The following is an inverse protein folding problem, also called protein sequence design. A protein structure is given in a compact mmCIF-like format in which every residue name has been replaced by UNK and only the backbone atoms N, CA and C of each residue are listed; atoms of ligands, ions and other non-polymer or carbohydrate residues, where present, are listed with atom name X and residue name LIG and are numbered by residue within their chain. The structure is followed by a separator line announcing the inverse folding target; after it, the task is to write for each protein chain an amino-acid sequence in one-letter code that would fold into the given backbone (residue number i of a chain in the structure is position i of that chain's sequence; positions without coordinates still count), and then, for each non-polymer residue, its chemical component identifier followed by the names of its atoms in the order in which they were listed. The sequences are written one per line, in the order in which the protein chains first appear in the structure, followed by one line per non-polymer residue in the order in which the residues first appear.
data_IF_617876195222
#
_entry.id   IF_617876195222
#
_cell.length_a   1.000
_cell.length_b   1.000
_cell.length_c   1.000
_cell.angle_alpha   90.00
_cell.angle_beta   90.00
_cell.angle_gamma   90.00
#
_symmetry.space_group_name_H-M   'P 1'
#
loop_
_entity.id
_entity.type
_entity.pdbx_description
1 polymer ?
#
# COMPACT_ATOMS: atom_id res chain seq x y z
N UNK A 1 6.94 -0.17 40.70
CA UNK A 1 8.39 -0.41 41.64
C UNK A 1 8.65 -1.55 42.61
N UNK A 2 9.32 -2.19 42.23
CA UNK A 2 9.72 -3.45 42.74
C UNK A 2 10.65 -3.04 44.07
N UNK A 3 10.86 -3.34 44.62
CA UNK A 3 11.95 -3.34 45.91
C UNK A 3 12.31 -4.68 46.11
N UNK A 4 14.09 -4.77 45.96
CA UNK A 4 14.37 -6.30 46.40
C UNK A 4 15.13 -5.89 47.85
N UNK A 5 14.56 -6.34 48.90
CA UNK A 5 14.93 -6.72 50.25
C UNK A 5 16.08 -7.72 50.52
N UNK A 6 16.74 -7.18 51.19
CA UNK A 6 18.03 -7.83 51.39
C UNK A 6 18.29 -8.38 52.52
N UNK A 7 17.99 -9.04 53.45
CA UNK A 7 18.60 -9.09 54.87
C UNK A 7 19.79 -9.37 54.86
N UNK A 8 20.56 -8.57 55.43
CA UNK A 8 21.67 -8.67 56.36
C UNK A 8 21.70 -8.51 58.03
N UNK A 9 21.84 -9.35 58.86
CA UNK A 9 21.97 -9.07 60.10
C UNK A 9 22.92 -7.83 60.97
N UNK A 10 23.28 -6.62 60.07
CA UNK A 10 24.12 -5.72 60.55
C UNK A 10 23.73 -4.65 59.47
N UNK A 11 22.58 -3.75 60.10
CA UNK A 11 22.44 -2.62 58.84
C UNK A 11 21.22 -2.66 57.57
N UNK A 12 20.53 -1.97 57.74
CA UNK A 12 19.43 -1.52 56.49
C UNK A 12 20.21 -0.76 55.91
N UNK A 13 20.60 -1.29 54.41
CA UNK A 13 20.84 -0.60 53.22
C UNK A 13 19.71 -0.46 52.11
N UNK A 14 18.96 0.48 51.87
CA UNK A 14 18.22 0.84 51.15
C UNK A 14 18.72 0.84 49.57
N UNK A 15 19.10 -0.26 48.83
CA UNK A 15 19.17 -0.18 47.67
C UNK A 15 17.77 0.93 46.72
N UNK A 16 17.60 2.02 46.46
CA UNK A 16 17.01 2.61 45.54
C UNK A 16 17.02 2.19 44.13
N UNK A 17 16.54 1.31 44.07
CA UNK A 17 17.21 1.09 41.79
C UNK A 17 16.13 2.18 41.15
N UNK A 18 16.89 3.02 40.63
CA UNK A 18 16.10 3.96 39.77
C UNK A 18 16.26 3.59 38.32
N UNK A 19 14.53 3.12 38.30
CA UNK A 19 14.07 2.58 37.09
C UNK A 19 15.06 3.33 35.98
N UNK A 20 15.90 2.77 35.07
CA UNK A 20 16.50 3.24 33.65
C UNK A 20 15.39 3.55 32.57
N UNK A 21 15.39 4.44 32.52
CA UNK A 21 14.71 5.59 31.81
C UNK A 21 14.47 5.12 30.11
N UNK A 22 13.60 4.68 30.16
CA UNK A 22 13.63 3.33 28.67
C UNK A 22 13.41 4.88 27.72
N UNK A 23 14.03 4.38 26.39
CA UNK A 23 14.12 4.93 25.01
C UNK A 23 13.09 5.60 24.87
N UNK A 24 12.19 6.99 24.24
CA UNK A 24 11.92 6.96 23.41
C UNK A 24 11.66 6.40 22.12
N UNK A 25 10.63 4.98 22.10
CA UNK A 25 10.56 4.56 21.00
C UNK A 25 10.44 5.29 19.58
N UNK A 26 9.89 6.46 19.52
CA UNK A 26 9.96 7.55 18.17
C UNK A 26 11.43 7.96 17.85
N UNK A 27 11.73 8.04 18.94
CA UNK A 27 13.44 8.61 18.77
C UNK A 27 14.96 7.49 17.84
N UNK A 28 14.23 5.88 19.02
CA UNK A 28 14.84 4.79 18.46
C UNK A 28 14.69 4.47 17.04
N UNK A 29 13.40 4.56 16.58
CA UNK A 29 13.02 4.01 15.00
C UNK A 29 13.37 5.06 14.23
N UNK A 30 13.64 6.21 14.59
CA UNK A 30 14.08 7.48 13.80
C UNK A 30 15.62 7.33 13.23
N UNK A 31 16.31 6.78 14.15
CA UNK A 31 17.42 6.60 14.14
C UNK A 31 18.30 5.30 13.26
N UNK A 32 17.75 4.17 13.94
CA UNK A 32 18.15 2.78 13.76
C UNK A 32 18.04 2.24 11.98
N UNK A 33 19.27 2.20 11.56
CA UNK A 33 19.57 1.95 9.65
C UNK A 33 20.57 2.09 9.44
N UNK A 34 20.68 2.21 8.26
CA UNK A 34 22.00 2.56 7.36
C UNK A 34 21.57 3.93 7.16
N UNK A 35 22.36 4.50 7.07
CA UNK A 35 22.51 6.02 6.62
C UNK A 35 23.36 6.56 5.65
N UNK A 36 23.63 7.70 4.80
CA UNK A 36 24.87 7.70 4.11
C UNK A 36 24.89 9.41 4.71
N UNK A 37 26.39 9.52 5.02
CA UNK A 37 27.11 10.60 5.41
C UNK A 37 27.74 11.00 4.20
N UNK A 38 27.19 12.25 3.88
CA UNK A 38 28.08 13.31 2.81
C UNK A 38 28.99 14.37 3.43
N UNK A 39 29.96 14.73 2.89
CA UNK A 39 30.52 16.12 3.78
C UNK A 39 31.76 15.47 4.23
N UNK A 40 32.22 14.55 4.60
CA UNK A 40 33.55 13.81 5.23
C UNK A 40 34.46 14.57 5.06
N UNK A 41 35.34 14.83 5.85
CA UNK A 41 36.60 15.43 5.66
C UNK A 41 37.56 14.70 6.08
N UNK A 42 38.74 13.86 5.32
CA UNK A 42 40.19 13.26 5.56
C UNK A 42 40.84 13.69 4.85
N UNK A 43 41.62 13.27 3.95
CA UNK A 43 42.11 13.79 2.49
C UNK A 43 42.37 14.83 1.65
N UNK A 44 40.96 14.18 1.30
CA UNK A 44 39.93 14.94 0.54
C UNK A 44 38.41 15.07 0.58
N UNK A 45 38.28 16.15 0.78
CA UNK A 45 37.26 16.41 1.56
C UNK A 45 36.05 16.26 0.62
N UNK A 46 34.86 16.28 1.15
CA UNK A 46 33.40 15.44 0.57
C UNK A 46 32.90 14.26 0.05
N UNK A 47 33.91 13.28 0.43
CA UNK A 47 33.73 12.15 1.10
C UNK A 47 32.17 11.63 1.75
N UNK A 48 31.99 10.62 0.82
CA UNK A 48 30.42 9.42 0.95
C UNK A 48 30.44 8.78 1.78
N UNK A 49 30.47 8.29 2.61
CA UNK A 49 30.23 7.06 3.27
C UNK A 49 28.68 6.57 3.96
N UNK A 50 29.02 4.96 4.31
CA UNK A 50 27.80 4.50 5.00
C UNK A 50 27.78 4.08 6.21
N UNK A 51 26.62 3.95 6.72
CA UNK A 51 27.39 4.23 8.36
C UNK A 51 25.79 3.41 9.03
N UNK A 52 26.23 2.10 9.89
CA UNK A 52 25.00 1.75 10.37
C UNK A 52 25.05 1.95 11.77
N UNK A 53 23.73 2.61 12.15
CA UNK A 53 23.12 3.26 13.49
C UNK A 53 22.48 2.15 13.76
N UNK A 54 22.77 1.46 15.20
CA UNK A 54 22.35 0.77 16.25
C UNK A 54 22.08 1.05 17.73
N UNK A 55 20.48 0.90 18.06
CA UNK A 55 20.03 1.34 19.03
C UNK A 55 20.08 0.43 20.51
N UNK A 56 20.86 0.67 21.52
CA UNK A 56 20.67 0.21 22.58
C UNK A 56 20.33 0.39 23.68
N UNK A 57 19.05 0.57 24.30
CA UNK A 57 18.41 0.88 25.53
C UNK A 57 18.56 2.34 25.16
N UNK A 58 19.46 3.79 25.89
CA UNK A 58 19.11 5.08 25.23
C UNK A 58 20.99 5.27 24.70
N UNK A 59 21.40 4.45 24.06
CA UNK A 59 22.57 4.55 23.66
C UNK A 59 22.48 4.63 22.35
N UNK A 60 22.69 5.56 21.37
CA UNK A 60 22.73 5.55 19.95
C UNK A 60 24.17 5.15 19.59
N UNK A 61 24.99 3.99 18.81
CA UNK A 61 25.74 4.35 18.18
C UNK A 61 25.84 3.94 16.67
N UNK A 62 26.80 4.64 15.74
CA UNK A 62 26.44 5.10 14.16
C UNK A 62 28.47 4.06 14.07
N UNK A 63 28.22 3.22 13.42
CA UNK A 63 29.60 2.26 12.83
C UNK A 63 29.42 2.88 11.58
N UNK A 64 30.94 3.13 11.27
CA UNK A 64 31.28 3.02 9.70
C UNK A 64 31.21 1.52 8.95
N UNK A 65 30.55 2.06 7.48
CA UNK A 65 30.24 0.54 7.03
C UNK A 65 31.39 0.57 5.83
N UNK A 66 31.17 1.71 4.91
CA UNK A 66 32.26 2.13 4.23
C UNK A 66 33.07 3.69 5.38
N UNK A 67 34.45 3.62 5.07
CA UNK A 67 35.52 4.56 5.60
C UNK A 67 36.45 4.74 5.45
N UNK A 68 37.19 5.48 5.97
CA UNK A 68 37.98 6.54 5.14
C UNK A 68 39.57 6.41 6.11
N UNK A 69 40.91 6.85 5.42
CA UNK A 69 41.94 6.28 6.05
C UNK A 69 42.05 7.37 7.69
N UNK A 70 41.40 8.14 7.78
CA UNK A 70 40.86 8.95 9.04
C UNK A 70 40.05 8.16 9.99
N UNK A 71 38.78 7.54 10.02
CA UNK A 71 38.00 6.55 10.41
C UNK A 71 37.85 5.34 9.54
N UNK A 72 38.44 4.29 9.96
CA UNK A 72 37.83 3.46 8.97
C UNK A 72 36.93 2.01 8.96
N UNK A 73 36.46 1.99 8.16
CA UNK A 73 35.49 0.61 8.24
C UNK A 73 35.22 -0.13 9.42
N UNK A 74 34.23 -0.32 10.10
CA UNK A 74 34.10 -0.33 11.12
C UNK A 74 34.39 -0.30 12.54
N UNK A 75 35.02 0.88 12.60
CA UNK A 75 34.69 1.81 13.75
C UNK A 75 33.34 3.04 13.85
N UNK A 76 33.89 3.16 14.95
CA UNK A 76 32.28 3.88 15.26
C UNK A 76 32.58 5.43 15.00
N UNK A 77 31.70 5.90 13.78
CA UNK A 77 32.03 7.34 13.42
C UNK A 77 31.54 8.62 14.72
N UNK A 78 30.76 8.49 15.29
CA UNK A 78 30.14 8.93 16.54
C UNK A 78 28.96 7.80 17.61
N UNK A 79 28.75 8.70 18.55
CA UNK A 79 27.86 7.79 19.42
C UNK A 79 27.39 9.15 20.60
N UNK A 80 26.20 8.73 20.59
CA UNK A 80 25.22 9.47 22.21
C UNK A 80 23.90 8.91 22.90
N UNK A 81 23.56 10.09 23.40
CA UNK A 81 22.32 9.32 23.93
C UNK A 81 21.40 10.39 23.19
N UNK A 82 20.10 9.01 23.29
CA UNK A 82 19.01 9.21 22.45
C UNK A 82 18.32 10.44 23.18
N UNK A 83 17.83 11.56 22.24
CA UNK A 83 17.12 12.70 23.07
C UNK A 83 15.75 12.02 23.16
N UNK A 84 14.65 13.34 24.12
CA UNK A 84 13.80 12.74 24.40
C UNK A 84 12.19 12.79 23.15
N UNK A 85 13.29 13.97 22.26
CA UNK A 85 12.29 14.12 21.00
C UNK A 85 13.28 14.07 19.74
N UNK A 86 12.78 13.63 18.16
CA UNK A 86 13.35 14.19 16.85
C UNK A 86 13.04 15.22 16.27
N UNK A 87 12.03 16.25 16.69
CA UNK A 87 11.70 17.15 15.73
C UNK A 87 12.56 17.90 14.96
N UNK A 88 11.87 17.81 13.90
CA UNK A 88 13.00 19.38 12.98
C UNK A 88 13.52 20.26 13.64
N UNK A 89 14.28 20.94 13.59
CA UNK A 89 15.09 21.89 14.15
C UNK A 89 15.91 21.21 15.63
N UNK A 90 15.40 19.97 16.06
CA UNK A 90 16.33 19.76 17.32
C UNK A 90 17.61 19.18 17.46
N UNK A 91 18.44 19.82 18.26
CA UNK A 91 19.82 19.55 18.34
C UNK A 91 19.92 19.00 19.54
N UNK A 92 20.84 18.02 19.62
CA UNK A 92 21.55 17.12 21.49
C UNK A 92 23.14 16.86 20.59
N UNK A 93 23.64 16.34 21.75
CA UNK A 93 25.69 16.07 21.73
C UNK A 93 25.48 14.16 21.50
N UNK A 94 26.39 14.49 20.51
CA UNK A 94 26.99 13.42 20.14
C UNK A 94 28.68 13.38 20.21
N UNK A 95 29.22 12.46 20.44
CA UNK A 95 30.77 12.51 20.76
C UNK A 95 31.12 11.83 18.91
N UNK A 96 31.89 12.39 18.89
CA UNK A 96 32.61 11.79 16.97
C UNK A 96 34.10 11.00 17.65
N UNK A 97 34.29 10.55 16.50
CA UNK A 97 35.76 9.56 16.49
C UNK A 97 35.89 10.60 15.60
N UNK A 98 37.26 11.03 15.46
CA UNK A 98 38.48 11.51 14.44
C UNK A 98 39.38 11.26 14.63
N UNK A 99 40.32 11.52 14.02
CA UNK A 99 42.05 10.57 13.02
C UNK A 99 42.81 11.69 12.28
N UNK A 100 43.51 11.10 11.58
CA UNK A 100 44.66 11.40 10.52
C UNK A 100 44.78 10.01 9.99
N UNK A 101 45.42 10.32 8.94
CA UNK A 101 45.93 8.79 8.28
C UNK A 101 46.78 7.90 8.89
N UNK A 102 47.99 8.98 9.47
CA UNK A 102 48.90 8.06 10.38
C UNK A 102 48.33 7.60 11.55
N UNK A 103 47.31 8.39 12.15
CA UNK A 103 46.44 8.11 13.37
C UNK A 103 45.29 7.87 13.71
N UNK A 104 44.45 6.86 12.69
CA UNK A 104 43.16 6.38 12.62
C UNK A 104 42.30 6.11 13.70
N UNK A 105 41.16 6.86 13.94
CA UNK A 105 40.25 6.95 14.81
C UNK A 105 40.72 7.09 16.51
N UNK A 106 42.35 8.04 16.63
CA UNK A 106 43.03 8.25 17.40
C UNK A 106 42.30 9.18 18.59
N UNK A 107 41.09 10.15 18.35
CA UNK A 107 40.64 10.90 18.53
C UNK A 107 39.29 11.01 18.95
N UNK A 108 38.58 11.93 20.01
CA UNK A 108 37.14 12.39 20.26
C UNK A 108 37.14 13.26 20.52
N UNK A 109 35.59 14.46 19.17
CA UNK A 109 35.46 15.46 19.53
C UNK A 109 33.28 15.75 19.91
N UNK A 110 33.45 16.47 20.57
CA UNK A 110 31.44 16.33 20.72
C UNK A 110 31.53 17.53 19.72
N UNK A 111 30.44 17.32 19.14
CA UNK A 111 29.03 18.09 18.72
C UNK A 111 27.85 17.55 18.48
N UNK A 112 27.03 18.86 17.85
CA UNK A 112 25.85 18.75 18.09
C UNK A 112 25.40 18.19 16.77
N UNK A 113 24.39 17.24 16.58
CA UNK A 113 23.51 16.54 15.84
C UNK A 113 22.40 17.02 15.64
N UNK A 114 22.07 17.62 14.07
CA UNK A 114 20.56 18.28 14.66
C UNK A 114 20.11 18.02 13.11
N UNK A 115 18.56 17.80 13.84
CA UNK A 115 17.64 16.84 13.11
C UNK A 115 17.29 18.20 11.72
N UNK A 116 17.20 17.51 10.75
CA UNK A 116 16.97 18.17 9.37
C UNK A 116 15.65 18.16 8.78
N UNK A 117 14.93 16.85 9.16
CA UNK A 117 13.58 16.50 8.39
C UNK A 117 13.58 14.84 9.05
N UNK A 118 12.70 14.32 8.44
CA UNK A 118 11.86 13.30 8.69
C UNK A 118 13.20 11.89 8.27
N UNK A 119 13.84 12.16 7.59
CA UNK A 119 14.77 11.37 6.58
C UNK A 119 16.56 12.01 6.80
N UNK A 120 17.01 13.28 7.33
CA UNK A 120 17.98 13.51 7.03
C UNK A 120 18.24 14.59 8.34
N UNK A 121 19.41 14.11 8.78
CA UNK A 121 19.71 15.15 10.09
C UNK A 121 21.26 15.15 9.40
N UNK A 122 22.23 16.45 10.59
CA UNK A 122 23.26 17.20 10.45
C UNK A 122 24.16 17.06 11.63
N UNK A 123 25.51 16.30 11.71
CA UNK A 123 26.34 16.63 12.40
C UNK A 123 27.54 17.04 12.04
N UNK A 124 28.90 17.83 12.55
CA UNK A 124 30.34 17.68 12.46
C UNK A 124 30.25 18.14 10.90
N UNK A 125 29.61 19.36 10.46
CA UNK A 125 29.80 19.40 9.02
C UNK A 125 28.85 18.18 7.91
N UNK A 126 28.69 17.06 8.39
CA UNK A 126 28.66 15.99 7.44
C UNK A 126 27.11 15.40 7.79
N UNK A 127 26.43 15.58 6.41
CA UNK A 127 24.73 15.76 5.89
C UNK A 127 24.78 14.22 6.27
N UNK A 128 24.03 13.43 7.10
CA UNK A 128 23.21 12.00 6.74
C UNK A 128 21.85 12.10 6.24
N UNK A 129 21.81 11.36 5.18
CA UNK A 129 20.46 11.06 4.45
C UNK A 129 20.47 9.38 4.51
N UNK A 130 18.88 9.23 5.27
CA UNK A 130 18.91 7.88 5.38
C UNK A 130 19.29 6.62 3.91
N UNK A 131 20.05 5.45 4.46
CA UNK A 131 20.10 5.11 2.94
C UNK A 131 18.33 4.15 3.23
N UNK A 132 17.66 4.76 2.16
CA UNK A 132 16.57 4.51 2.40
C UNK A 132 16.36 2.89 1.43
N UNK A 133 16.56 1.83 2.20
CA UNK A 133 15.78 0.76 1.68
C UNK A 133 14.52 1.37 0.68
N UNK A 134 14.30 2.18 -0.54
CA UNK A 134 13.05 2.59 -0.86
C UNK A 134 12.53 1.21 -1.66
N UNK A 135 11.52 0.24 -0.98
CA UNK A 135 11.16 -0.66 -1.93
C UNK A 135 10.10 0.21 -2.93
N UNK A 136 10.46 0.16 -3.69
CA UNK A 136 9.46 -0.54 -4.77
C UNK A 136 8.27 -1.54 -4.96
N UNK A 137 6.76 -1.68 -4.70
CA UNK A 137 6.36 -2.64 -4.60
C UNK A 137 5.44 -2.39 -6.26
N UNK A 138 4.77 -3.12 -6.75
CA UNK A 138 4.15 -2.75 -7.39
C UNK A 138 2.60 -3.14 -7.37
N UNK A 139 1.71 -2.22 -6.80
CA UNK A 139 -0.38 -2.56 -6.61
C UNK A 139 -0.36 -3.24 -7.79
N UNK A 140 -1.21 -3.91 -8.26
CA UNK A 140 -2.12 -4.28 -9.30
C UNK A 140 -3.46 -4.66 -8.77
N UNK A 141 -4.62 -4.06 -8.99
CA UNK A 141 -6.16 -4.36 -8.82
C UNK A 141 -6.37 -4.52 -10.01
N UNK A 142 -7.52 -5.12 -9.81
CA UNK A 142 -8.66 -4.70 -10.96
C UNK A 142 -10.04 -5.53 -10.38
N UNK A 143 -11.04 -5.01 -11.10
CA UNK A 143 -12.42 -5.67 -10.94
C UNK A 143 -13.50 -5.61 -12.26
N UNK A 144 -13.99 -7.10 -12.27
CA UNK A 144 -14.58 -7.41 -13.36
C UNK A 144 -16.31 -7.35 -12.84
N UNK A 145 -17.05 -6.88 -13.51
CA UNK A 145 -18.43 -7.48 -13.00
C UNK A 145 -18.80 -8.38 -14.50
N UNK A 146 -19.58 -9.07 -14.08
CA UNK A 146 -19.73 -9.97 -15.49
C UNK A 146 -21.37 -10.66 -14.75
N UNK A 147 -21.98 -11.56 -16.06
CA UNK A 147 -23.24 -12.31 -15.66
C UNK A 147 -22.64 -13.87 -15.45
N UNK A 148 -23.18 -14.86 -14.73
CA UNK A 148 -21.85 -15.69 -14.80
C UNK A 148 -22.83 -17.31 -15.64
N UNK A 149 -24.17 -16.86 -15.74
CA UNK A 149 -24.78 -18.26 -16.72
C UNK A 149 -24.61 -17.55 -18.04
N UNK A 150 -25.45 -18.55 -19.20
CA UNK A 150 -25.07 -18.35 -20.42
C UNK A 150 -26.35 -16.94 -21.28
N UNK A 151 -27.28 -17.41 -20.40
CA UNK A 151 -27.80 -16.13 -20.84
C UNK A 151 -28.56 -15.32 -19.70
N UNK A 152 -28.70 -14.14 -20.09
CA UNK A 152 -29.69 -12.70 -19.52
C UNK A 152 -30.59 -12.43 -19.74
N UNK A 153 -31.66 -13.26 -19.09
CA UNK A 153 -33.38 -12.86 -19.71
C UNK A 153 -33.80 -11.45 -19.45
N UNK A 154 -34.15 -11.04 -20.19
CA UNK A 154 -34.91 -9.15 -19.96
C UNK A 154 -36.25 -9.41 -20.09
N UNK A 155 -37.32 -8.76 -19.12
CA UNK A 155 -38.49 -8.40 -19.68
C UNK A 155 -38.29 -7.15 -19.63
N UNK A 156 -39.50 -6.42 -20.73
CA UNK A 156 -39.30 -5.30 -21.35
C UNK A 156 -40.92 -4.83 -21.26
N UNK A 157 -41.40 -4.21 -19.82
CA UNK A 157 -42.85 -3.90 -19.27
C UNK A 157 -43.86 -5.34 -19.65
N UNK A 158 -45.07 -5.37 -20.33
CA UNK A 158 -45.67 -6.31 -20.18
C UNK A 158 -45.04 -7.43 -21.70
N UNK A 159 -43.80 -7.05 -22.65
CA UNK A 159 -43.58 -7.80 -23.65
C UNK A 159 -43.22 -9.11 -23.47
N UNK A 160 -42.84 -9.91 -24.68
CA UNK A 160 -41.92 -10.84 -24.78
C UNK A 160 -40.34 -10.61 -23.93
N UNK A 161 -40.16 -12.03 -23.11
CA UNK A 161 -38.61 -12.00 -23.17
C UNK A 161 -37.58 -11.96 -23.90
N UNK A 162 -36.79 -10.87 -23.75
CA UNK A 162 -35.85 -10.69 -24.62
C UNK A 162 -34.58 -11.19 -24.19
N UNK A 163 -33.97 -12.38 -24.80
CA UNK A 163 -32.55 -12.89 -23.78
C UNK A 163 -31.42 -12.21 -24.49
N UNK A 164 -30.44 -12.37 -24.14
CA UNK A 164 -29.01 -11.87 -24.34
C UNK A 164 -28.14 -12.78 -23.78
N UNK A 165 -27.00 -12.61 -24.44
CA UNK A 165 -25.95 -13.67 -24.19
C UNK A 165 -24.70 -12.82 -23.33
N UNK A 166 -24.77 -13.50 -22.40
CA UNK A 166 -24.04 -13.38 -21.18
C UNK A 166 -22.08 -14.16 -20.96
N UNK A 167 -22.12 -13.91 -20.02
CA UNK A 167 -20.47 -14.53 -19.75
C UNK A 167 -20.01 -15.97 -19.87
N UNK A 168 -20.94 -16.46 -19.30
CA UNK A 168 -20.86 -18.13 -19.10
C UNK A 168 -19.65 -18.65 -18.16
N UNK A 169 -19.54 -18.38 -17.08
CA UNK A 169 -18.59 -18.46 -16.57
C UNK A 169 -18.41 -18.78 -15.22
N UNK A 170 -17.87 -19.03 -13.88
CA UNK A 170 -17.48 -18.72 -12.89
C UNK A 170 -16.93 -17.42 -12.38
N UNK A 171 -15.83 -17.12 -11.14
CA UNK A 171 -14.99 -16.54 -11.00
C UNK A 171 -13.34 -16.63 -11.22
N UNK A 172 -13.06 -15.73 -11.94
CA UNK A 172 -11.40 -16.08 -12.50
C UNK A 172 -10.43 -15.09 -12.65
N UNK A 173 -9.06 -14.89 -12.20
CA UNK A 173 -8.26 -14.21 -11.85
C UNK A 173 -7.94 -13.96 -13.13
N UNK A 174 -8.59 -14.22 -14.48
CA UNK A 174 -7.31 -14.15 -16.01
C UNK A 174 -8.02 -12.61 -16.27
N UNK A 175 -7.03 -11.77 -16.75
CA UNK A 175 -7.59 -10.30 -17.09
C UNK A 175 -8.07 -10.10 -18.55
N UNK A 176 -8.10 -11.11 -19.17
CA UNK A 176 -8.84 -11.40 -20.49
C UNK A 176 -10.20 -12.62 -20.52
N UNK A 177 -10.97 -12.22 -19.40
CA UNK A 177 -11.88 -13.23 -19.46
C UNK A 177 -12.91 -12.38 -19.66
N UNK A 178 -13.73 -12.78 -20.12
CA UNK A 178 -15.30 -12.27 -20.84
C UNK A 178 -15.73 -11.78 -19.48
N UNK A 179 -16.16 -10.47 -19.85
CA UNK A 179 -16.98 -9.46 -18.91
C UNK A 179 -18.03 -8.56 -19.90
N UNK A 180 -18.54 -7.51 -18.78
CA UNK A 180 -19.32 -6.63 -18.65
C UNK A 180 -18.79 -5.80 -18.62
N UNK A 181 -17.85 -5.71 -17.75
CA UNK A 181 -17.09 -4.56 -17.63
C UNK A 181 -15.64 -4.96 -16.93
N UNK A 182 -14.48 -4.40 -17.29
CA UNK A 182 -13.41 -4.56 -16.42
C UNK A 182 -12.41 -3.72 -16.34
N UNK A 183 -11.81 -3.10 -15.16
CA UNK A 183 -11.41 -1.85 -15.27
C UNK A 183 -9.80 -2.97 -14.33
N UNK A 184 -8.76 -1.67 -14.58
CA UNK A 184 -7.10 -2.45 -14.02
C UNK A 184 -6.81 -1.08 -13.46
N UNK A 185 -5.97 -1.06 -12.40
CA UNK A 185 -5.23 -0.06 -11.63
C UNK A 185 -4.03 -1.04 -11.45
N UNK A 186 -2.83 0.14 -12.08
CA UNK A 186 -1.23 -0.51 -11.93
C UNK A 186 -0.65 0.75 -11.28
N UNK A 187 0.03 0.51 -9.82
CA UNK A 187 0.39 1.41 -9.72
C UNK A 187 2.00 0.67 -8.77
N UNK A 188 3.37 1.91 -9.14
CA UNK A 188 4.45 1.89 -8.19
C UNK A 188 4.62 2.37 -7.11
N UNK A 189 4.44 2.02 -5.83
CA UNK A 189 4.63 1.93 -4.70
C UNK A 189 5.57 2.12 -3.86
N UNK A 190 6.39 3.47 -3.33
CA UNK A 190 7.55 3.56 -2.81
C UNK A 190 7.41 3.62 -1.31
N UNK A 191 8.16 2.69 -0.91
CA UNK A 191 8.36 2.57 0.44
C UNK A 191 9.54 2.86 1.57
N UNK A 192 9.78 3.51 3.12
CA UNK A 192 11.14 3.28 3.16
C UNK A 192 11.14 2.32 4.71
N UNK A 193 9.72 1.52 4.55
CA UNK A 193 9.59 0.74 6.06
C UNK A 193 9.20 0.94 6.94
N UNK A 194 8.69 2.21 6.65
CA UNK A 194 8.08 3.52 8.05
C UNK A 194 6.71 4.21 7.41
N UNK A 195 6.36 4.54 5.93
CA UNK A 195 5.50 4.97 5.82
C UNK A 195 5.93 5.11 3.96
N UNK A 196 4.73 5.04 3.26
CA UNK A 196 4.67 5.13 1.71
C UNK A 196 4.88 6.84 1.88
N UNK A 197 6.04 6.64 0.75
CA UNK A 197 6.88 8.06 0.22
C UNK A 197 6.60 8.71 -1.14
N UNK A 198 6.01 7.56 -1.73
CA UNK A 198 5.58 8.09 -3.41
C UNK A 198 4.54 7.22 -3.79
N UNK A 199 3.91 7.19 -4.81
CA UNK A 199 3.33 6.46 -5.66
C UNK A 199 2.93 7.32 -7.42
N UNK A 200 3.46 6.36 -7.94
CA UNK A 200 3.53 6.75 -9.25
C UNK A 200 2.87 5.36 -10.14
N UNK A 201 1.97 6.21 -10.94
CA UNK A 201 0.92 5.33 -12.07
C UNK A 201 1.76 4.01 -13.27
N UNK A 202 1.91 3.13 -12.94
CA UNK A 202 2.21 2.57 -14.18
C UNK A 202 1.31 2.45 -15.13
N UNK A 203 1.60 3.05 -17.05
CA UNK A 203 1.19 3.14 -17.78
C UNK A 203 0.86 1.79 -18.60
N UNK A 204 -0.45 1.27 -18.76
CA UNK A 204 -0.77 0.22 -19.74
C UNK A 204 -1.95 0.82 -20.07
N UNK A 205 -2.19 0.56 -21.40
CA UNK A 205 -3.18 0.85 -22.82
C UNK A 205 -4.11 0.37 -22.42
N UNK A 206 -4.59 -1.04 -21.29
CA UNK A 206 -5.65 -1.29 -21.47
C UNK A 206 -6.21 -1.24 -20.36
N UNK A 207 -6.58 0.10 -19.41
CA UNK A 207 -7.29 0.10 -17.98
C UNK A 207 -8.48 -0.21 -17.94
N UNK A 208 -9.12 -0.05 -19.19
CA UNK A 208 -11.10 -0.53 -18.91
C UNK A 208 -11.24 -0.12 -20.38
N UNK A 209 -12.10 -1.96 -20.20
CA UNK A 209 -13.13 -2.52 -21.01
C UNK A 209 -14.36 -2.98 -20.79
N UNK A 210 -15.27 -2.90 -21.90
CA UNK A 210 -16.65 -3.44 -21.69
C UNK A 210 -17.26 -4.10 -22.90
N UNK A 211 -17.71 -4.92 -22.28
CA UNK A 211 -17.80 -6.18 -23.05
C UNK A 211 -19.18 -6.11 -24.05
N UNK A 212 -18.83 -6.65 -24.91
CA UNK A 212 -20.22 -6.80 -26.30
C UNK A 212 -21.57 -7.30 -25.82
N UNK A 213 -22.56 -6.70 -26.16
CA UNK A 213 -23.70 -7.39 -25.85
C UNK A 213 -24.26 -7.84 -26.96
N UNK A 214 -24.71 -9.08 -27.04
CA UNK A 214 -25.51 -9.80 -28.32
C UNK A 214 -26.72 -10.31 -27.60
N UNK A 215 -27.55 -10.17 -28.83
CA UNK A 215 -29.24 -10.89 -28.31
C UNK A 215 -28.74 -12.62 -28.28
N UNK A 216 -29.46 -13.09 -27.79
CA UNK A 216 -29.58 -14.81 -27.44
C UNK A 216 -30.91 -15.31 -27.90
N UNK A 217 -30.62 -16.84 -27.98
CA UNK A 217 -32.08 -17.44 -28.16
C UNK A 217 -32.08 -17.95 -26.87
N UNK A 218 -33.46 -17.61 -26.44
CA UNK A 218 -34.02 -17.88 -24.97
C UNK A 218 -33.75 -19.71 -24.72
N UNK A 219 -33.76 -20.40 -25.65
CA UNK A 219 -33.96 -21.66 -25.50
C UNK A 219 -32.46 -22.34 -25.23
N UNK A 220 -31.47 -22.26 -26.26
CA UNK A 220 -30.27 -23.03 -26.77
C UNK A 220 -29.23 -22.07 -26.04
N UNK A 221 -29.19 -20.51 -25.62
CA UNK A 221 -28.79 -19.58 -25.42
C UNK A 221 -27.44 -19.30 -26.50
N UNK A 222 -27.57 -19.84 -27.98
CA UNK A 222 -26.61 -19.52 -29.12
C UNK A 222 -26.73 -18.03 -29.21
N UNK A 223 -25.91 -17.33 -29.54
CA UNK A 223 -25.88 -16.12 -29.82
C UNK A 223 -26.37 -15.95 -31.41
N UNK A 224 -27.03 -15.27 -31.83
CA UNK A 224 -28.10 -14.55 -32.72
C UNK A 224 -27.17 -13.59 -33.81
N UNK A 225 -25.96 -14.21 -34.47
CA UNK A 225 -25.13 -13.06 -34.68
C UNK A 225 -26.07 -12.93 -36.49
N UNK A 226 -27.27 -12.56 -36.86
CA UNK A 226 -28.00 -12.14 -37.76
C UNK A 226 -28.87 -10.28 -37.06
N UNK A 227 -28.53 -10.52 -35.39
CA UNK A 227 -28.95 -9.39 -35.03
C UNK A 227 -27.56 -7.84 -35.02
N UNK A 228 -27.89 -7.05 -34.29
CA UNK A 228 -26.92 -6.42 -34.15
C UNK A 228 -26.32 -6.61 -32.91
N UNK A 229 -25.39 -6.14 -32.78
CA UNK A 229 -24.31 -6.05 -31.54
C UNK A 229 -23.64 -4.88 -31.16
N UNK A 230 -23.48 -4.64 -29.62
CA UNK A 230 -23.12 -3.24 -29.45
C UNK A 230 -22.40 -3.46 -27.98
N UNK A 231 -21.14 -2.32 -28.02
CA UNK A 231 -20.63 -2.54 -27.08
C UNK A 231 -21.40 -0.69 -26.27
N UNK A 232 -21.34 -0.84 -24.86
CA UNK A 232 -21.57 0.33 -24.33
C UNK A 232 -20.43 1.53 -24.16
N UNK A 233 -20.79 2.15 -23.86
CA UNK A 233 -19.59 3.74 -23.59
C UNK A 233 -18.91 3.52 -22.66
N UNK A 234 -17.57 3.79 -22.88
CA UNK A 234 -16.70 3.82 -21.42
C UNK A 234 -16.58 4.41 -20.79
N UNK A 235 -17.31 6.06 -20.93
CA UNK A 235 -17.14 7.33 -20.51
C UNK A 235 -17.50 7.06 -19.49
N UNK A 236 -18.32 6.83 -18.87
CA UNK A 236 -19.04 6.77 -17.22
C UNK A 236 -18.55 5.31 -16.58
N UNK A 237 -17.14 5.11 -16.89
CA UNK A 237 -16.15 4.27 -16.31
C UNK A 237 -14.86 5.12 -15.82
N UNK A 238 -14.67 5.05 -14.44
CA UNK A 238 -12.99 5.68 -14.40
C UNK A 238 -12.25 5.46 -13.06
N UNK A 239 -11.28 5.17 -13.15
CA UNK A 239 -10.51 4.44 -12.51
C UNK A 239 -9.44 6.39 -11.80
N UNK A 240 -9.08 5.73 -10.24
CA UNK A 240 -8.29 6.97 -9.93
C UNK A 240 -7.82 5.97 -8.52
N UNK A 241 -7.05 6.73 -7.66
CA UNK A 241 -5.88 6.54 -6.90
C UNK A 241 -5.69 8.02 -5.87
N UNK A 242 -5.34 7.42 -4.70
CA UNK A 242 -4.93 9.17 -3.77
C UNK A 242 -4.06 7.97 -2.48
N UNK A 243 -3.47 9.17 -2.39
CA UNK A 243 -2.62 8.58 -0.96
C UNK A 243 -2.97 9.24 0.32
N UNK A 244 -3.82 8.29 1.25
CA UNK A 244 -4.28 9.02 2.67
C UNK A 244 -3.11 8.22 3.68
N UNK A 245 -2.11 8.93 4.19
CA UNK A 245 -1.19 8.72 5.27
C UNK A 245 -0.10 6.98 4.67
N UNK A 246 -0.09 6.31 5.00
CA UNK A 246 0.11 5.17 4.53
C UNK A 246 -0.65 4.23 3.79
N UNK A 247 -2.07 4.30 3.46
CA UNK A 247 -2.84 3.98 2.70
C UNK A 247 -2.62 4.59 1.08
N UNK A 248 -2.74 3.94 0.43
CA UNK A 248 -2.89 3.33 -0.97
C UNK A 248 -4.64 3.68 -1.36
N UNK A 249 -5.42 4.05 -1.80
CA UNK A 249 -6.56 4.07 -2.14
C UNK A 249 -6.62 3.97 -3.97
N UNK A 250 -7.60 2.99 -3.99
CA UNK A 250 -7.62 2.32 -5.61
C UNK A 250 -9.31 2.85 -5.52
N UNK A 251 -9.65 3.71 -6.75
CA UNK A 251 -11.08 3.90 -6.90
C UNK A 251 -11.34 3.12 -7.82
N UNK A 252 -12.68 3.00 -8.00
CA UNK A 252 -13.37 2.18 -9.33
C UNK A 252 -15.09 2.62 -9.39
N UNK A 253 -14.58 3.33 -10.76
CA UNK A 253 -16.24 3.68 -10.57
C UNK A 253 -16.99 3.60 -12.09
N UNK A 254 -17.80 2.72 -12.00
CA UNK A 254 -18.80 2.54 -13.22
C UNK A 254 -20.42 2.47 -13.29
N UNK A 255 -20.86 3.36 -13.82
CA UNK A 255 -22.07 3.50 -14.65
C UNK A 255 -22.47 3.05 -16.27
N UNK A 256 -22.38 1.50 -16.13
CA UNK A 256 -22.61 1.29 -17.08
C UNK A 256 -24.60 0.58 -18.09
N UNK A 257 -24.52 1.81 -18.97
CA UNK A 257 -26.16 1.11 -19.25
C UNK A 257 -25.67 0.19 -20.48
N UNK A 258 -26.96 -0.86 -20.60
CA UNK A 258 -27.12 -1.80 -21.69
C UNK A 258 -27.11 -0.71 -22.77
N UNK A 259 -26.56 -1.52 -24.06
CA UNK A 259 -26.47 -0.40 -25.42
C UNK A 259 -27.56 -1.22 -26.31
N UNK A 260 -28.21 -2.46 -26.65
CA UNK A 260 -29.27 -2.85 -27.06
C UNK A 260 -30.27 -2.93 -26.84
N UNK A 261 -30.84 -2.13 -25.57
CA UNK A 261 -32.00 -2.21 -25.19
C UNK A 261 -32.52 -1.00 -24.05
N UNK A 262 -33.21 -0.38 -23.69
CA UNK A 262 -33.86 0.70 -22.37
C UNK A 262 -33.22 -0.47 -21.43
N UNK A 263 -32.45 -0.04 -20.38
CA UNK A 263 -32.20 -0.53 -19.14
C UNK A 263 -31.75 0.45 -18.19
N UNK A 264 -31.55 0.25 -16.99
CA UNK A 264 -30.46 0.99 -15.70
C UNK A 264 -29.13 0.25 -15.62
N UNK A 265 -28.34 1.34 -16.05
CA UNK A 265 -26.98 0.81 -15.60
C UNK A 265 -26.88 -0.19 -14.67
N UNK A 266 -25.38 -0.63 -14.62
CA UNK A 266 -24.32 -1.44 -14.06
C UNK A 266 -23.91 -0.68 -13.15
N UNK A 267 -24.46 0.02 -11.85
CA UNK A 267 -23.62 0.90 -11.10
C UNK A 267 -22.48 0.36 -9.87
N UNK A 268 -21.56 0.86 -9.72
CA UNK A 268 -20.78 0.50 -8.75
C UNK A 268 -19.91 1.84 -8.05
N UNK A 269 -19.33 2.25 -7.21
CA UNK A 269 -18.52 2.76 -6.41
C UNK A 269 -17.54 2.67 -5.63
N UNK A 270 -16.51 1.36 -5.66
CA UNK A 270 -15.39 0.57 -4.84
C UNK A 270 -14.79 1.24 -4.88
N UNK A 271 -13.81 1.40 -3.59
CA UNK A 271 -12.39 1.56 -3.20
C UNK A 271 -11.64 0.48 -2.31
N UNK A 272 -10.58 0.76 -2.37
CA UNK A 272 -9.84 -0.49 -2.24
C UNK A 272 -8.90 0.66 -1.73
N UNK A 273 -8.62 -0.14 -0.22
CA UNK A 273 -7.30 0.87 0.63
C UNK A 273 -6.24 -0.04 1.30
N UNK A 274 -5.10 0.19 0.94
CA UNK A 274 -4.19 -0.72 0.76
C UNK A 274 -2.92 -0.04 1.72
N UNK A 275 -2.92 -0.80 2.87
CA UNK A 275 -1.60 -0.52 3.80
C UNK A 275 -0.05 -1.31 3.24
N UNK A 276 0.18 -1.00 2.15
CA UNK A 276 2.04 -1.93 1.30
C UNK A 276 2.87 -2.38 2.96
N UNK A 277 2.41 -1.73 4.33
CA UNK A 277 4.02 -1.41 5.23
C UNK A 277 3.09 -2.60 6.19
N UNK A 278 1.90 -2.22 6.50
CA UNK A 278 1.10 -3.56 7.72
C UNK A 278 0.62 -4.50 6.75
N UNK A 279 1.15 -4.81 5.36
CA UNK A 279 0.41 -5.66 4.03
C UNK A 279 -1.07 -6.16 4.78
N UNK A 280 -1.89 -5.15 4.69
CA UNK A 280 -3.62 -4.83 5.00
C UNK A 280 -4.32 -4.20 3.85
N UNK A 281 -5.33 -4.92 3.34
CA UNK A 281 -6.68 -4.34 2.59
C UNK A 281 -7.84 -4.54 3.14
N UNK A 282 -8.69 -3.47 3.10
CA UNK A 282 -9.89 -3.03 2.90
C UNK A 282 -10.49 -2.51 1.79
N UNK A 283 -11.81 -2.72 1.93
CA UNK A 283 -12.48 -3.20 0.47
C UNK A 283 -13.69 -2.33 0.76
N UNK A 284 -14.44 -1.12 0.63
CA UNK A 284 -15.75 -0.39 1.14
C UNK A 284 -16.10 -0.17 -0.35
N UNK A 285 -17.35 0.56 -0.40
CA UNK A 285 -18.28 1.09 -1.07
C UNK A 285 -19.56 0.95 -1.31
N UNK A 286 -20.20 0.84 -2.79
CA UNK A 286 -21.46 0.32 -3.11
C UNK A 286 -21.32 -0.23 -4.78
N UNK A 287 -22.01 -1.22 -4.62
CA UNK A 287 -22.94 -2.06 -5.97
C UNK A 287 -24.55 -2.25 -5.95
N UNK A 288 -24.37 -2.31 -7.19
CA UNK A 288 -25.96 -2.98 -7.27
C UNK A 288 -25.86 -4.76 -7.44
N UNK A 289 -27.56 -5.28 -6.96
CA UNK A 289 -27.77 -6.59 -6.47
C UNK A 289 -27.82 -7.34 -8.02
N UNK A 290 -27.02 -6.67 -8.86
CA UNK A 290 -26.54 -7.29 -10.08
C UNK A 290 -25.93 -6.63 -10.97
N UNK A 291 -24.78 -7.67 -11.59
CA UNK A 291 -24.41 -8.64 -12.10
C UNK A 291 -23.32 -9.28 -10.74
N UNK A 292 -22.64 -10.57 -11.11
CA UNK A 292 -21.48 -10.77 -10.65
C UNK A 292 -20.48 -9.77 -10.75
N UNK A 293 -19.42 -9.87 -9.35
CA UNK A 293 -18.41 -8.78 -9.01
C UNK A 293 -17.21 -9.59 -8.72
N UNK A 294 -16.55 -9.28 -9.35
CA UNK A 294 -15.13 -9.57 -8.80
C UNK A 294 -14.17 -8.72 -8.51
N UNK A 295 -13.26 -9.24 -7.67
CA UNK A 295 -12.13 -8.04 -7.31
C UNK A 295 -10.58 -8.84 -7.27
N UNK A 296 -9.53 -8.35 -7.49
CA UNK A 296 -8.26 -9.06 -7.29
C UNK A 296 -7.37 -7.90 -7.10
N UNK A 297 -6.19 -8.43 -6.22
CA UNK A 297 -5.32 -7.76 -5.39
C UNK A 297 -3.89 -8.40 -5.85
N UNK A 298 -2.65 -7.85 -6.15
CA UNK A 298 -1.50 -8.57 -6.32
C UNK A 298 -0.60 -6.95 -5.41
N UNK A 299 0.60 -7.37 -4.52
CA UNK A 299 1.17 -6.71 -4.62
C UNK A 299 2.77 -7.53 -4.45
N UNK A 300 3.33 -6.65 -4.86
CA UNK A 300 4.75 -6.97 -5.38
C UNK A 300 4.55 -8.17 -6.22
N UNK A 301 5.59 -9.26 -5.53
CA UNK A 301 5.76 -10.91 -6.25
C UNK A 301 5.00 -11.71 -5.48
N UNK A 302 3.99 -11.19 -4.27
CA UNK A 302 2.91 -11.79 -3.54
C UNK A 302 1.87 -13.08 -4.46
N UNK A 303 1.37 -13.70 -3.92
CA UNK A 303 0.68 -14.39 -4.69
C UNK A 303 -0.68 -13.32 -4.76
N UNK A 304 -1.64 -14.06 -5.74
CA UNK A 304 -2.82 -13.07 -6.10
C UNK A 304 -3.78 -13.69 -4.81
N UNK A 305 -4.81 -12.36 -5.02
CA UNK A 305 -5.33 -12.52 -3.80
C UNK A 305 -7.31 -11.95 -4.25
N UNK A 306 -7.73 -12.90 -4.38
CA UNK A 306 -9.44 -11.98 -4.49
C UNK A 306 -9.86 -11.73 -3.03
N UNK A 307 -10.42 -9.71 -3.33
CA UNK A 307 -10.60 -9.27 -2.34
C UNK A 307 -12.20 -8.88 -1.72
N UNK A 308 -12.45 -9.27 -3.49
CA UNK A 308 -14.10 -9.29 -3.57
C UNK A 308 -15.03 -10.29 -4.44
N UNK A 309 -15.64 -11.30 -3.74
CA UNK A 309 -16.20 -12.21 -4.70
C UNK A 309 -17.85 -11.46 -4.46
N UNK A 310 -18.42 -11.75 -5.36
CA UNK A 310 -20.02 -11.43 -5.36
C UNK A 310 -20.79 -12.23 -6.53
N UNK A 311 -21.40 -13.35 -6.03
CA UNK A 311 -22.70 -14.19 -6.95
C UNK A 311 -23.86 -13.92 -6.46
N UNK A 312 -24.98 -12.88 -7.51
CA UNK A 312 -26.07 -13.08 -7.04
C UNK A 312 -26.76 -14.27 -7.31
N UNK A 313 -26.49 -15.31 -8.24
CA UNK A 313 -27.22 -16.69 -8.52
C UNK A 313 -27.74 -17.66 -7.21
N UNK A 314 -26.54 -17.72 -6.35
CA UNK A 314 -27.33 -17.80 -5.18
C UNK A 314 -28.40 -17.56 -4.21
N UNK A 315 -28.88 -16.03 -4.46
CA UNK A 315 -29.76 -15.40 -3.61
C UNK A 315 -30.86 -14.90 -4.46
N UNK A 316 -31.01 -15.87 -5.23
CA UNK A 316 -32.41 -16.12 -6.35
C UNK A 316 -32.67 -14.67 -7.19
N UNK A 317 -31.19 -13.78 -6.96
CA UNK A 317 -31.50 -12.26 -8.17
C UNK A 317 -31.07 -12.52 -9.34
N UNK A 318 -32.33 -12.77 -10.38
CA UNK A 318 -32.31 -12.96 -11.40
C UNK A 318 -32.32 -11.41 -12.24
N UNK A 319 -31.75 -11.30 -13.34
CA UNK A 319 -32.29 -10.04 -14.41
C UNK A 319 -33.73 -10.25 -14.62
N UNK A 320 -34.20 -11.25 -14.67
CA UNK A 320 -35.89 -11.25 -14.92
C UNK A 320 -36.95 -10.49 -13.96
N UNK A 321 -36.84 -10.35 -12.83
CA UNK A 321 -37.97 -10.20 -11.99
C UNK A 321 -37.92 -8.62 -11.33
N UNK A 322 -37.10 -8.03 -12.21
CA UNK A 322 -37.76 -6.47 -12.13
C UNK A 322 -38.72 -5.94 -13.27
N UNK A 323 -39.99 -6.06 -12.50
CA UNK A 323 -41.29 -5.47 -13.06
C UNK A 323 -40.92 -3.89 -12.70
N UNK A 324 -39.80 -3.56 -12.84
CA UNK A 324 -39.79 -1.81 -12.80
C UNK A 324 -38.77 -1.92 -13.19
N UNK A 325 -37.75 -1.15 -14.05
CA UNK A 325 -36.51 -0.66 -14.94
C UNK A 325 -35.57 -0.33 -13.65
N UNK A 326 -35.54 -1.02 -12.86
CA UNK A 326 -34.50 -0.22 -11.71
C UNK A 326 -34.62 -1.36 -10.25
N UNK A 327 -34.58 -2.13 -10.05
CA UNK A 327 -34.45 -2.77 -8.76
C UNK A 327 -33.11 -3.14 -8.18
N UNK A 328 -32.06 -2.54 -9.52
CA UNK A 328 -30.71 -2.86 -9.44
C UNK A 328 -30.57 -1.45 -8.06
N UNK A 329 -31.21 -0.46 -8.14
CA UNK A 329 -30.76 0.74 -7.38
C UNK A 329 -30.79 0.89 -5.92
N UNK A 330 -30.62 -0.22 -5.20
CA UNK A 330 -30.20 -0.41 -3.88
C UNK A 330 -28.73 -0.68 -4.06
N UNK A 331 -28.03 0.40 -3.96
CA UNK A 331 -26.55 0.32 -3.72
C UNK A 331 -26.34 -0.58 -2.58
N UNK A 332 -26.20 -1.49 -2.51
CA UNK A 332 -25.46 -3.07 -1.56
C UNK A 332 -24.05 -2.29 -1.14
N UNK A 333 -23.66 -1.92 -0.16
CA UNK A 333 -22.79 -1.98 1.07
C UNK A 333 -21.66 -2.79 0.72
N UNK A 334 -20.16 -2.67 0.27
CA UNK A 334 -19.60 -3.68 0.32
C UNK A 334 -18.58 -3.27 1.54
N UNK A 335 -18.32 -4.20 2.32
CA UNK A 335 -16.63 -3.92 3.25
C UNK A 335 -16.48 -5.51 3.68
N UNK A 336 -15.44 -5.30 3.14
CA UNK A 336 -14.65 -6.65 3.19
C UNK A 336 -12.49 -6.02 3.76
N UNK A 337 -12.39 -7.21 4.19
CA UNK A 337 -10.73 -6.73 4.97
C UNK A 337 -10.32 -8.08 4.98
N UNK A 338 -8.73 -7.79 5.00
CA UNK A 338 -7.73 -8.81 4.98
C UNK A 338 -6.51 -8.59 4.87
N UNK A 339 -5.19 -9.76 4.90
CA UNK A 339 -3.89 -9.34 4.45
C UNK A 339 -3.90 -10.10 3.17
N UNK A 340 -2.40 -9.45 2.77
CA UNK A 340 -1.37 -9.55 1.61
C UNK A 340 -0.39 -10.26 1.20
#
# INVERSE_FOLDING_TARGET
MKAILVFCTTGFILFLSSPLAAASPKAASYFEGIWIGEGYSCEQGGLREKVQISISGNSLIARKLTGDNCVPAGNITFQGTLPNSVDSGSSFPVTWTVGTPQNPASGRTQQNLTILDNKSFTSFGVKFTREGNIRKERVKVWLNTFIPTRVAEIRIGKNPLVCLHADNRGFSSDLNVSSRTHQVIELEVETDGNQVTNIAPITTDERNRVGESYFADCRTGNRLDKLPSRRASIRDISNSWEQQGNNVIVKFFGRIGLPLLPSCPIDFDINVLIDPIAKTYRVVGGRDGFPAYEAYLQVGNNSLKPILNYNPIPLGINPVSANGLCMWDKRNPVSESGKF
#
